data_IF_893219524741
#
_entry.id   IF_893219524741
#
_cell.length_a   1.000
_cell.length_b   1.000
_cell.length_c   1.000
_cell.angle_alpha   90.00
_cell.angle_beta   90.00
_cell.angle_gamma   90.00
#
_symmetry.space_group_name_H-M   'P 1'
#
loop_
_entity.id
_entity.type
_entity.pdbx_description
1 polymer ?
#
# COMPACT_ATOMS: atom_id res chain seq x y z
N UNK A 1 -0.65 -44.45 27.50
CA UNK A 1 0.54 -43.10 26.86
C UNK A 1 1.64 -43.19 26.12
N UNK A 2 1.81 -44.14 25.12
CA UNK A 2 2.64 -44.56 24.33
C UNK A 2 2.98 -43.94 23.70
N UNK A 3 4.37 -43.39 22.95
CA UNK A 3 5.09 -42.29 21.88
C UNK A 3 3.76 -42.76 20.84
N UNK A 4 2.82 -43.46 20.38
CA UNK A 4 2.22 -43.26 19.48
C UNK A 4 1.23 -42.36 19.63
N UNK A 5 0.29 -42.74 20.57
CA UNK A 5 -0.93 -42.15 21.44
C UNK A 5 -0.24 -40.36 21.33
N UNK A 6 0.82 -40.24 21.88
CA UNK A 6 1.79 -38.59 21.88
C UNK A 6 1.39 -38.05 20.26
N UNK A 7 1.95 -38.85 19.31
CA UNK A 7 2.08 -38.33 18.25
C UNK A 7 1.08 -37.79 17.75
N UNK A 8 0.09 -38.86 17.72
CA UNK A 8 -1.39 -38.63 17.19
C UNK A 8 -2.10 -37.59 17.99
N UNK A 9 -2.01 -37.26 19.46
CA UNK A 9 -2.33 -36.43 19.72
C UNK A 9 -2.34 -35.17 19.58
N UNK A 10 -0.82 -34.96 19.71
CA UNK A 10 0.01 -33.40 19.21
C UNK A 10 0.50 -32.96 17.66
N UNK A 11 1.17 -34.65 17.36
CA UNK A 11 2.00 -34.52 16.09
C UNK A 11 0.51 -34.39 14.92
N UNK A 12 -0.27 -35.10 14.91
CA UNK A 12 -1.46 -34.60 13.32
C UNK A 12 -1.83 -33.21 13.87
N UNK A 13 -2.37 -32.63 14.81
CA UNK A 13 -2.73 -31.39 14.66
C UNK A 13 -2.09 -30.30 14.40
N UNK A 14 -0.66 -30.34 14.85
CA UNK A 14 0.31 -29.45 14.64
C UNK A 14 0.91 -29.62 13.36
N UNK A 15 0.81 -30.80 12.78
CA UNK A 15 0.93 -31.06 11.26
C UNK A 15 -0.17 -30.58 10.02
N UNK A 16 -1.14 -30.73 10.76
CA UNK A 16 -2.75 -29.71 10.36
C UNK A 16 -2.34 -28.12 9.68
N UNK A 17 -1.58 -27.24 11.06
CA UNK A 17 -1.68 -26.24 11.16
C UNK A 17 -0.25 -25.66 10.49
N UNK A 18 0.75 -26.98 10.24
CA UNK A 18 1.99 -25.79 9.39
C UNK A 18 1.54 -26.31 8.10
N UNK A 19 0.87 -27.53 7.84
CA UNK A 19 0.34 -27.63 6.08
C UNK A 19 -0.46 -26.47 5.90
N UNK A 20 -1.93 -26.38 6.86
CA UNK A 20 -2.90 -24.97 6.16
C UNK A 20 -1.59 -23.54 6.28
N UNK A 21 -0.64 -23.20 6.92
CA UNK A 21 -0.05 -22.36 6.83
C UNK A 21 1.10 -21.89 5.89
N UNK A 22 1.84 -23.10 5.66
CA UNK A 22 2.65 -23.48 4.34
C UNK A 22 1.85 -23.37 2.77
N UNK A 23 0.69 -23.73 2.93
CA UNK A 23 -0.14 -23.13 1.96
C UNK A 23 -0.63 -21.50 1.85
N UNK A 24 -1.24 -21.26 2.85
CA UNK A 24 -1.68 -19.31 2.83
C UNK A 24 -0.53 -18.79 2.78
N UNK A 25 0.54 -19.32 3.81
CA UNK A 25 1.81 -17.77 3.39
C UNK A 25 3.08 -18.51 2.57
N UNK A 26 3.43 -19.63 2.78
CA UNK A 26 4.48 -19.90 1.07
C UNK A 26 4.66 -18.94 -0.34
N UNK A 27 3.62 -18.32 -0.60
CA UNK A 27 4.08 -17.93 -1.89
C UNK A 27 3.09 -16.66 -2.25
N UNK A 28 3.82 -15.14 -1.93
CA UNK A 28 4.00 -14.40 -2.92
C UNK A 28 4.95 -13.64 -3.21
N UNK A 29 6.17 -13.51 -3.67
CA UNK A 29 7.38 -12.52 -4.35
C UNK A 29 6.43 -11.15 -3.90
N UNK A 30 6.46 -10.38 -2.58
CA UNK A 30 5.73 -9.09 -3.18
C UNK A 30 6.29 -7.90 -3.75
N UNK A 31 5.68 -7.66 -4.18
CA UNK A 31 6.04 -6.43 -5.80
C UNK A 31 6.82 -5.15 -4.23
N UNK A 32 7.81 -5.44 -5.33
CA UNK A 32 8.90 -4.09 -4.36
C UNK A 32 7.96 -2.86 -3.95
N UNK A 33 7.83 -2.75 -2.97
CA UNK A 33 7.03 -1.85 -2.08
C UNK A 33 7.78 -0.32 -2.44
N UNK A 34 9.08 -0.55 -2.65
CA UNK A 34 10.14 0.51 -2.39
C UNK A 34 11.16 0.77 -3.13
N UNK A 35 10.66 2.11 -4.17
CA UNK A 35 12.32 2.39 -5.10
C UNK A 35 12.99 2.28 -4.65
N UNK A 36 14.49 1.95 -5.25
CA UNK A 36 15.60 1.61 -5.15
C UNK A 36 16.66 2.18 -6.13
N UNK A 37 17.60 3.72 -5.69
CA UNK A 37 18.57 4.39 -6.25
C UNK A 37 19.47 3.29 -7.13
N UNK A 38 19.46 3.77 -8.83
CA UNK A 38 20.02 2.81 -9.34
C UNK A 38 19.37 1.43 -10.00
N UNK A 39 18.16 1.26 -9.71
CA UNK A 39 16.92 0.11 -10.58
C UNK A 39 15.95 1.82 -11.67
N UNK A 40 15.68 1.44 -12.65
CA UNK A 40 14.51 1.82 -13.37
C UNK A 40 13.03 2.17 -12.42
N UNK A 41 12.54 3.18 -12.75
CA UNK A 41 11.28 3.25 -12.02
C UNK A 41 10.06 3.00 -12.77
N UNK A 42 9.61 1.71 -12.09
CA UNK A 42 8.66 0.91 -12.52
C UNK A 42 7.52 1.29 -12.20
N UNK A 43 7.19 2.32 -10.93
CA UNK A 43 5.85 2.50 -10.37
C UNK A 43 4.86 3.11 -11.29
N UNK A 44 3.68 3.15 -10.86
CA UNK A 44 2.87 4.21 -11.69
C UNK A 44 3.37 5.42 -11.39
N UNK A 45 2.82 6.42 -12.24
CA UNK A 45 3.36 7.79 -11.73
C UNK A 45 2.14 8.32 -10.22
N UNK A 46 2.73 8.72 -9.67
CA UNK A 46 1.60 9.83 -8.62
C UNK A 46 2.23 11.16 -8.07
N UNK A 47 1.24 11.73 -7.88
CA UNK A 47 1.21 13.20 -7.48
C UNK A 47 0.60 13.72 -6.16
N UNK A 48 1.36 13.84 -5.27
CA UNK A 48 0.97 13.81 -3.69
C UNK A 48 0.52 15.09 -3.49
N UNK A 49 -0.61 15.76 -3.33
CA UNK A 49 -1.36 16.93 -3.23
C UNK A 49 -1.16 17.24 -2.08
N UNK A 50 -0.37 18.23 -1.46
CA UNK A 50 -0.31 18.98 0.47
C UNK A 50 -1.86 19.37 0.66
N UNK A 51 -2.62 18.70 1.68
CA UNK A 51 -4.03 18.77 1.99
C UNK A 51 -3.37 20.51 2.53
N UNK A 52 -4.54 21.89 2.35
CA UNK A 52 -4.62 22.98 2.73
C UNK A 52 -5.03 22.87 4.18
N UNK A 53 -4.21 23.55 5.46
CA UNK A 53 -4.94 23.84 6.41
C UNK A 53 -6.46 24.37 6.62
N UNK A 54 -7.10 24.56 5.24
CA UNK A 54 -8.18 25.23 5.45
C UNK A 54 -9.49 23.96 4.88
N UNK A 55 -9.29 22.71 5.56
CA UNK A 55 -10.22 21.85 5.35
C UNK A 55 -10.67 21.17 5.91
N UNK A 56 -11.99 21.47 6.70
CA UNK A 56 -12.44 20.33 8.06
C UNK A 56 -12.89 19.28 7.69
N UNK A 57 -12.45 18.09 7.83
CA UNK A 57 -13.20 16.54 7.71
C UNK A 57 -12.35 16.24 6.54
N UNK A 58 -11.46 14.99 6.58
CA UNK A 58 -11.78 13.74 5.63
C UNK A 58 -11.43 12.50 6.48
N UNK A 59 -11.89 12.14 6.85
CA UNK A 59 -12.65 10.37 7.44
C UNK A 59 -12.89 10.05 6.27
N UNK A 60 -12.26 9.62 5.23
CA UNK A 60 -12.65 8.13 4.71
C UNK A 60 -13.96 8.26 3.82
N UNK A 61 -14.03 7.86 2.59
CA UNK A 61 -14.82 7.32 1.60
C UNK A 61 -15.61 7.68 0.94
N UNK A 62 -15.32 7.67 -0.89
CA UNK A 62 -16.62 8.01 -2.00
C UNK A 62 -17.15 8.76 -1.58
N UNK A 63 -16.60 9.41 -3.28
CA UNK A 63 -17.28 10.37 -4.16
C UNK A 63 -18.82 11.21 -3.22
N UNK A 64 -18.73 12.17 -3.56
CA UNK A 64 -19.87 12.90 -3.68
C UNK A 64 -19.49 14.83 -4.12
N UNK A 65 -18.92 15.00 -5.11
CA UNK A 65 -20.56 15.50 -6.22
C UNK A 65 -20.22 17.13 -5.47
N UNK A 66 -19.40 17.65 -6.55
CA UNK A 66 -20.05 19.32 -6.99
C UNK A 66 -20.52 20.16 -6.19
N UNK A 67 -19.73 20.58 -5.35
CA UNK A 67 -20.09 22.01 -5.19
C UNK A 67 -19.44 23.16 -5.27
N UNK A 68 -19.96 23.48 -6.61
CA UNK A 68 -19.31 24.83 -7.44
C UNK A 68 -19.46 25.67 -6.87
N UNK A 69 -17.95 26.39 -6.05
CA UNK A 69 -18.15 27.68 -5.65
C UNK A 69 -16.79 28.32 -5.25
N UNK A 70 -16.14 29.19 -5.90
CA UNK A 70 -14.73 29.74 -5.42
C UNK A 70 -13.65 28.99 -5.41
N UNK A 71 -13.28 28.27 -6.93
CA UNK A 71 -11.91 28.45 -6.97
C UNK A 71 -11.45 29.77 -7.93
N UNK A 72 -10.53 30.70 -7.19
CA UNK A 72 -10.18 31.60 -8.07
C UNK A 72 -8.93 31.13 -9.31
N UNK A 73 -9.80 32.10 -10.72
CA UNK A 73 -8.98 31.59 -11.78
C UNK A 73 -7.14 31.00 -11.27
N UNK A 74 -6.95 30.44 -10.84
CA UNK A 74 -5.31 29.98 -11.16
C UNK A 74 -5.25 30.14 -12.49
N UNK A 75 -4.34 31.65 -12.42
CA UNK A 75 -3.59 31.72 -13.82
C UNK A 75 -2.99 30.56 -14.62
N UNK A 76 -3.43 29.95 -15.32
CA UNK A 76 -2.88 28.96 -15.74
C UNK A 76 -1.33 29.17 -17.08
N UNK A 77 -0.54 29.63 -16.52
CA UNK A 77 0.90 30.19 -16.68
C UNK A 77 1.65 29.23 -16.50
N UNK A 78 2.90 29.51 -17.42
CA UNK A 78 4.46 29.12 -16.67
C UNK A 78 4.39 29.97 -15.55
N UNK A 79 4.34 29.49 -14.27
CA UNK A 79 4.72 30.18 -13.37
C UNK A 79 6.62 30.26 -13.27
N UNK A 80 7.27 28.93 -13.77
CA UNK A 80 8.82 29.51 -13.35
C UNK A 80 9.30 28.03 -14.06
N UNK A 81 10.41 27.47 -13.73
CA UNK A 81 10.94 25.73 -13.26
C UNK A 81 12.05 25.71 -12.63
N UNK A 82 12.80 24.81 -11.91
CA UNK A 82 13.80 24.65 -11.09
C UNK A 82 14.37 23.27 -11.91
N UNK A 83 15.57 22.80 -12.05
CA UNK A 83 16.56 21.75 -12.18
C UNK A 83 17.60 21.70 -11.54
N UNK A 84 17.71 20.36 -11.64
CA UNK A 84 19.24 19.82 -10.72
C UNK A 84 19.28 18.19 -11.38
N UNK A 85 20.47 18.34 -11.50
CA UNK A 85 21.11 16.46 -11.45
C UNK A 85 21.99 16.45 -10.10
N UNK A 86 21.46 15.08 -9.79
CA UNK A 86 21.83 14.20 -8.49
C UNK A 86 23.37 14.03 -8.93
#
# INVERSE_FOLDING_TARGET
>A
MDFQDWLILFGAPILVVVTVFTVVFLRHPRPQSRYRAGRPYDFKPVWFVARSVAAPGDTGSHAAALDAAHGEALASGPKGGSHGKW
#
